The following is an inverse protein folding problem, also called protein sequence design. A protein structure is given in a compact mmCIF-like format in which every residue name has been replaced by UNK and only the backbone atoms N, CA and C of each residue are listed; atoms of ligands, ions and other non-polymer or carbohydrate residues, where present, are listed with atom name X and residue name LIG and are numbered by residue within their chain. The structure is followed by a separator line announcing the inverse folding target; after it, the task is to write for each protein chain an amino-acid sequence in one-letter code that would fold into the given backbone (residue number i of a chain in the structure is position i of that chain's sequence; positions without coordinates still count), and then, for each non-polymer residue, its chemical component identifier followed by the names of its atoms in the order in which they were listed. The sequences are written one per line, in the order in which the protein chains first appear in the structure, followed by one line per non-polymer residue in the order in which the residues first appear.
data_IF_388945597865
#
_entry.id   IF_388945597865
#
_cell.length_a   1.000
_cell.length_b   1.000
_cell.length_c   1.000
_cell.angle_alpha   90.00
_cell.angle_beta   90.00
_cell.angle_gamma   90.00
#
_symmetry.space_group_name_H-M   'P 1'
#
loop_
_entity.id
_entity.type
_entity.pdbx_description
1 polymer ?
#
# COMPACT_ATOMS: atom_id res chain seq x y z
N UNK A 1 -55.80 27.00 5.10
CA UNK A 1 -56.64 25.92 6.00
C UNK A 1 -56.70 24.93 4.71
N UNK A 2 -55.42 23.85 4.74
CA UNK A 2 -54.97 22.70 5.39
C UNK A 2 -56.35 21.62 5.25
N UNK A 3 -55.55 20.78 3.75
CA UNK A 3 -55.24 19.82 4.22
C UNK A 3 -54.68 18.68 2.93
N UNK A 4 -54.22 17.71 2.45
CA UNK A 4 -53.60 16.71 3.19
C UNK A 4 -52.30 15.91 1.88
N UNK A 5 -50.96 15.80 1.76
CA UNK A 5 -50.63 14.44 1.72
C UNK A 5 -51.16 14.03 0.51
N UNK A 6 -50.81 13.94 -0.58
CA UNK A 6 -50.64 13.27 -1.41
C UNK A 6 -49.43 13.04 -1.97
N UNK A 7 -48.59 11.98 -1.82
CA UNK A 7 -47.73 11.16 -1.98
C UNK A 7 -46.85 11.99 -3.75
N UNK A 8 -45.59 12.63 -3.32
CA UNK A 8 -44.48 11.23 -3.20
C UNK A 8 -44.42 10.31 -5.00
N UNK A 9 -44.07 11.07 -5.82
CA UNK A 9 -43.99 10.40 -7.31
C UNK A 9 -43.53 11.52 -8.21
N UNK A 10 -42.08 10.94 -9.18
CA UNK A 10 -42.17 11.12 -10.08
C UNK A 10 -40.80 12.44 -10.18
N UNK A 11 -39.54 12.24 -9.54
CA UNK A 11 -38.62 12.10 -10.80
C UNK A 11 -38.19 12.83 -11.71
N UNK A 12 -37.09 13.91 -11.49
CA UNK A 12 -35.84 13.95 -12.45
C UNK A 12 -35.51 14.70 -12.04
N UNK A 13 -34.56 14.19 -10.33
CA UNK A 13 -32.93 13.65 -11.00
C UNK A 13 -32.01 14.66 -12.05
N UNK A 14 -31.69 15.88 -11.99
CA UNK A 14 -30.55 16.70 -12.01
C UNK A 14 -29.24 17.00 -11.10
N UNK A 15 -29.18 16.25 -10.31
CA UNK A 15 -28.25 16.67 -9.69
C UNK A 15 -27.19 15.30 -9.78
N UNK A 16 -25.64 16.02 -9.86
CA UNK A 16 -24.76 14.75 -9.29
C UNK A 16 -23.64 14.23 -11.21
N UNK A 17 -23.42 15.28 -11.75
CA UNK A 17 -22.22 15.21 -12.84
C UNK A 17 -20.89 15.62 -11.92
N UNK A 18 -21.19 14.79 -10.82
CA UNK A 18 -19.49 14.61 -10.48
C UNK A 18 -18.72 13.19 -10.82
N UNK A 19 -18.23 13.73 -12.29
CA UNK A 19 -17.33 12.45 -12.99
C UNK A 19 -16.05 13.29 -12.25
N UNK A 20 -15.73 12.23 -11.12
CA UNK A 20 -14.30 11.38 -10.48
C UNK A 20 -13.25 11.48 -11.36
N UNK A 21 -12.46 12.00 -11.20
CA UNK A 21 -11.30 12.53 -11.51
C UNK A 21 -10.21 10.95 -10.41
N UNK A 22 -10.54 10.12 -10.59
CA UNK A 22 -9.73 9.24 -9.77
C UNK A 22 -8.19 8.97 -10.74
N UNK A 23 -7.52 9.64 -9.96
CA UNK A 23 -5.86 9.37 -10.98
C UNK A 23 -5.42 7.55 -10.13
N UNK A 24 -5.04 7.39 -11.80
CA UNK A 24 -4.19 6.37 -11.67
C UNK A 24 -3.12 6.54 -10.62
N UNK A 25 -2.88 5.61 -9.48
CA UNK A 25 -1.89 5.18 -8.81
C UNK A 25 -1.14 4.25 -9.32
N UNK A 26 -0.02 4.68 -9.91
CA UNK A 26 0.99 4.23 -9.89
C UNK A 26 1.77 3.67 -8.93
N UNK A 27 1.78 2.70 -8.78
CA UNK A 27 3.42 2.45 -7.20
C UNK A 27 4.52 2.50 -7.66
N UNK A 28 5.16 3.33 -7.51
CA UNK A 28 6.46 3.21 -7.65
C UNK A 28 7.35 1.86 -7.18
N UNK A 29 8.06 1.00 -8.28
CA UNK A 29 8.58 0.14 -7.64
C UNK A 29 10.27 0.57 -6.60
N UNK A 30 10.90 -0.12 -5.62
CA UNK A 30 11.56 -0.19 -5.25
C UNK A 30 13.00 -0.86 -5.86
N UNK A 31 14.62 -0.11 -5.08
CA UNK A 31 15.51 -0.50 -5.66
C UNK A 31 16.19 -1.51 -5.24
N UNK A 32 15.42 -2.62 -4.15
CA UNK A 32 15.80 -3.13 -3.44
C UNK A 32 16.28 -4.74 -4.14
N UNK A 33 17.81 -4.93 -4.23
CA UNK A 33 18.26 -6.45 -4.80
C UNK A 33 18.78 -7.12 -3.82
N UNK A 34 18.95 -7.15 -1.84
CA UNK A 34 19.84 -7.45 -1.45
C UNK A 34 18.50 -8.36 -0.25
N UNK A 35 18.92 -9.05 0.88
CA UNK A 35 18.12 -9.16 1.76
C UNK A 35 18.76 -8.37 2.72
N UNK A 36 17.90 -7.39 3.77
CA UNK A 36 18.69 -6.47 4.66
C UNK A 36 19.33 -7.86 6.02
N UNK A 37 18.67 -9.15 5.91
CA UNK A 37 19.19 -9.63 7.06
C UNK A 37 20.77 -10.54 6.31
N UNK A 38 20.61 -11.31 5.55
CA UNK A 38 21.32 -12.17 4.94
C UNK A 38 22.86 -11.58 4.14
N UNK A 39 22.14 -10.44 3.41
CA UNK A 39 22.73 -9.88 2.26
C UNK A 39 22.50 -10.69 0.70
N UNK A 40 22.19 -11.72 0.69
CA UNK A 40 21.87 -12.50 -0.49
C UNK A 40 20.69 -11.59 -1.05
N UNK A 41 21.07 -12.38 -2.68
CA UNK A 41 19.52 -12.02 -3.51
C UNK A 41 17.96 -12.07 -3.00
N UNK A 42 17.21 -11.03 -3.04
CA UNK A 42 15.91 -10.91 -2.63
C UNK A 42 15.17 -12.15 -3.51
N UNK A 43 14.10 -12.33 -2.76
CA UNK A 43 13.24 -13.55 -3.43
C UNK A 43 11.69 -12.45 -3.45
N UNK A 44 10.99 -11.77 -4.81
CA UNK A 44 9.80 -11.14 -4.82
C UNK A 44 8.96 -11.67 -4.06
N UNK A 45 8.51 -12.96 -3.82
CA UNK A 45 7.90 -13.63 -3.79
C UNK A 45 7.84 -13.92 -1.92
N UNK A 46 9.00 -13.36 -1.48
CA UNK A 46 8.92 -13.05 -0.46
C UNK A 46 9.11 -12.05 0.57
N UNK A 47 8.15 -11.52 0.71
CA UNK A 47 7.82 -9.95 1.44
C UNK A 47 7.19 -10.19 2.82
N UNK A 48 7.40 -8.77 2.97
CA UNK A 48 6.68 -7.76 4.38
C UNK A 48 6.27 -6.83 4.02
N UNK A 49 4.84 -6.29 4.41
CA UNK A 49 4.34 -4.94 4.46
C UNK A 49 4.90 -4.51 6.03
N UNK A 50 5.47 -3.18 5.65
CA UNK A 50 5.26 -2.78 7.11
C UNK A 50 5.74 -1.28 6.57
N UNK A 51 4.64 -0.38 7.59
CA UNK A 51 4.79 1.57 7.55
C UNK A 51 4.53 1.56 5.52
N UNK A 52 3.39 0.92 5.35
CA UNK A 52 3.19 1.09 3.48
C UNK A 52 4.60 1.07 2.82
N UNK A 53 5.53 0.68 3.21
CA UNK A 53 6.44 -0.02 1.98
C UNK A 53 7.09 -1.43 2.07
N UNK A 54 7.20 -1.97 1.56
CA UNK A 54 7.25 -3.35 0.88
C UNK A 54 8.62 -3.94 1.05
N UNK A 55 8.93 -4.78 1.95
CA UNK A 55 10.37 -4.79 2.12
C UNK A 55 10.90 -6.61 1.52
N UNK A 56 11.47 -6.85 0.80
CA UNK A 56 11.46 -8.29 0.35
C UNK A 56 12.89 -9.03 1.15
N UNK A 57 12.56 -10.11 1.08
CA UNK A 57 14.16 -10.83 1.90
C UNK A 57 14.21 -12.38 0.75
N UNK A 58 15.21 -12.91 1.33
CA UNK A 58 15.86 -14.12 0.46
C UNK A 58 15.12 -15.62 0.85
N UNK A 59 14.88 -15.52 1.92
CA UNK A 59 13.70 -16.18 2.23
C UNK A 59 13.06 -16.31 3.59
N UNK A 60 12.19 -17.23 3.96
CA UNK A 60 10.78 -16.73 4.63
C UNK A 60 11.24 -16.66 6.29
N UNK A 61 12.36 -17.55 6.31
CA UNK A 61 12.56 -17.38 8.15
C UNK A 61 13.40 -16.43 8.94
N UNK A 62 13.97 -15.47 7.24
CA UNK A 62 14.32 -14.03 7.33
C UNK A 62 13.43 -12.91 7.88
N UNK A 63 11.82 -13.34 7.53
CA UNK A 63 10.74 -12.32 7.79
C UNK A 63 10.93 -12.54 9.99
N UNK A 64 10.50 -13.82 9.58
CA UNK A 64 10.85 -14.09 11.25
C UNK A 64 12.14 -13.32 11.91
N UNK A 65 13.23 -12.98 11.45
CA UNK A 65 14.37 -12.14 12.11
C UNK A 65 14.61 -10.99 12.08
N UNK A 66 14.04 -10.31 10.64
CA UNK A 66 13.11 -9.05 10.49
C UNK A 66 12.65 -8.51 11.51
N UNK A 67 10.95 -9.87 12.02
CA UNK A 67 9.94 -8.95 12.89
C UNK A 67 10.39 -8.87 14.37
N UNK A 68 11.62 -9.41 14.60
CA UNK A 68 12.28 -9.08 15.88
C UNK A 68 12.96 -7.65 16.56
N UNK A 69 13.24 -7.28 15.37
CA UNK A 69 13.80 -6.00 14.94
C UNK A 69 14.33 -5.04 14.01
N UNK A 70 13.00 -4.78 13.27
CA UNK A 70 12.28 -4.30 12.28
C UNK A 70 13.22 -2.83 11.95
N UNK A 71 13.63 -1.78 13.01
CA UNK A 71 14.12 -1.13 12.76
C UNK A 71 15.74 -0.80 12.79
N UNK A 72 16.14 -1.63 12.91
CA UNK A 72 17.42 -1.84 13.08
C UNK A 72 18.04 -1.84 11.47
N UNK A 73 16.94 -2.99 10.92
CA UNK A 73 17.01 -3.39 9.44
C UNK A 73 16.73 -2.11 8.83
N UNK A 74 15.76 -1.75 9.15
CA UNK A 74 14.89 -0.14 8.13
C UNK A 74 16.58 0.52 8.43
N UNK A 75 17.05 1.17 9.22
CA UNK A 75 17.93 2.02 9.65
C UNK A 75 18.87 1.79 8.66
N UNK A 76 19.41 0.14 8.77
CA UNK A 76 20.68 0.02 7.75
C UNK A 76 20.42 0.36 6.31
N UNK A 77 18.97 -0.09 6.08
CA UNK A 77 18.64 0.01 4.79
C UNK A 77 18.73 1.35 3.76
N UNK A 78 18.09 2.13 5.07
CA UNK A 78 18.01 3.52 4.79
C UNK A 78 19.45 4.36 4.68
N UNK A 79 20.52 3.94 5.57
CA UNK A 79 21.97 4.02 5.30
C UNK A 79 22.29 3.39 3.99
N UNK A 80 22.37 2.60 3.32
CA UNK A 80 22.32 2.45 2.16
C UNK A 80 21.68 2.24 0.71
N UNK A 81 20.77 3.45 1.62
CA UNK A 81 20.12 4.32 0.15
C UNK A 81 19.10 3.51 -0.26
N UNK A 82 18.77 2.55 -0.01
CA UNK A 82 17.88 1.31 0.00
C UNK A 82 16.64 2.36 0.29
N UNK A 83 15.52 1.84 -1.14
CA UNK A 83 14.23 2.70 -1.36
C UNK A 83 13.48 1.33 -1.44
N UNK A 84 12.47 1.38 -0.75
CA UNK A 84 11.21 0.49 -0.33
C UNK A 84 10.22 0.40 -1.55
N UNK A 85 9.60 -0.60 -2.15
CA UNK A 85 8.31 -0.94 -2.61
C UNK A 85 7.61 0.01 -2.01
N UNK A 86 6.45 0.80 -2.62
CA UNK A 86 5.45 0.94 -2.07
C UNK A 86 4.44 0.24 -1.87
N UNK A 87 3.66 -0.22 -0.35
CA UNK A 87 2.69 -1.00 -0.56
C UNK A 87 1.75 -1.74 -1.81
N UNK A 88 1.25 -1.97 -2.55
CA UNK A 88 0.09 -2.07 -2.86
C UNK A 88 -0.86 -1.57 -2.18
N UNK A 89 -1.66 -0.70 -2.12
CA UNK A 89 -2.44 -0.37 -1.27
C UNK A 89 -3.86 -0.83 -2.17
N UNK A 90 -3.94 -2.47 -2.30
CA UNK A 90 -5.08 -2.73 -2.50
C UNK A 90 -6.21 -1.94 -1.19
N UNK A 91 -7.27 -1.64 -1.67
CA UNK A 91 -7.78 -0.69 -0.60
C UNK A 91 -9.35 -1.93 -0.43
#
# INVERSE_FOLDING_TARGET
MLTRRGFLFALTAGLLAGLSLFGAVAGAAGNQTKCPVLGEAINRDVYVDHQGRRIYFCCPSCIDEFKKDPDKYLKKMQEQGVVLDKTPTTN
#
